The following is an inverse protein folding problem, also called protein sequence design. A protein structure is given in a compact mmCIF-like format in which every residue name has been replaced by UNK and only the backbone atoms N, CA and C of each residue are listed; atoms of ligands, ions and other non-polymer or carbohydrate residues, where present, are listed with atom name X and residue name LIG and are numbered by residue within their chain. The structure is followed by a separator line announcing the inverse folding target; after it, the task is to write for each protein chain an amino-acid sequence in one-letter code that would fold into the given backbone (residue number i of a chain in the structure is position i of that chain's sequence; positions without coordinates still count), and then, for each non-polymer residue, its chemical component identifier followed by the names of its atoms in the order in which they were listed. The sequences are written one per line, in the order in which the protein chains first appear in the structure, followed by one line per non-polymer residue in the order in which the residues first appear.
data_IF_872058778003
#
_entry.id   IF_872058778003
#
_cell.length_a   1.000
_cell.length_b   1.000
_cell.length_c   1.000
_cell.angle_alpha   90.00
_cell.angle_beta   90.00
_cell.angle_gamma   90.00
#
_symmetry.space_group_name_H-M   'P 1'
#
loop_
_entity.id
_entity.type
_entity.pdbx_description
1 polymer ?
#
# COMPACT_ATOMS: atom_id res chain seq x y z
N UNK A 1 5.54 -26.66 -13.01
CA UNK A 1 5.35 -25.39 -12.04
C UNK A 1 3.65 -25.63 -11.82
N UNK A 2 2.98 -25.02 -12.82
CA UNK A 2 0.87 -24.79 -12.80
C UNK A 2 0.74 -26.22 -12.33
N UNK A 3 0.86 -27.33 -12.76
CA UNK A 3 0.42 -28.71 -12.99
C UNK A 3 0.37 -29.07 -11.61
N UNK A 4 2.04 -29.06 -10.58
CA UNK A 4 2.20 -29.20 -9.16
C UNK A 4 1.91 -28.21 -8.25
N UNK A 5 1.20 -27.37 -8.81
CA UNK A 5 0.41 -26.32 -7.92
C UNK A 5 -0.97 -27.15 -7.63
N UNK A 6 -1.54 -27.23 -8.71
CA UNK A 6 -2.73 -27.89 -9.24
C UNK A 6 -3.28 -29.37 -8.33
N UNK A 7 -2.17 -30.13 -8.30
CA UNK A 7 -2.31 -31.33 -7.19
C UNK A 7 -2.18 -30.86 -5.60
N UNK A 8 -1.65 -29.84 -5.33
CA UNK A 8 -1.77 -29.68 -4.12
C UNK A 8 -2.89 -28.91 -3.57
N UNK A 9 -4.43 -28.83 -4.48
CA UNK A 9 -5.51 -28.28 -4.41
C UNK A 9 -6.66 -29.02 -4.87
N UNK A 10 -7.92 -29.38 -3.85
CA UNK A 10 -8.95 -29.87 -4.47
C UNK A 10 -9.70 -28.95 -5.13
N UNK A 11 -10.32 -28.79 -5.84
CA UNK A 11 -11.17 -27.95 -6.46
C UNK A 11 -12.45 -27.43 -5.71
N UNK A 12 -13.00 -29.16 -5.27
CA UNK A 12 -14.32 -29.01 -4.46
C UNK A 12 -14.47 -29.30 -3.01
N UNK A 13 -13.61 -29.29 -2.48
CA UNK A 13 -13.22 -29.35 -0.77
C UNK A 13 -13.61 -27.98 -0.80
N UNK A 14 -14.01 -27.83 0.51
CA UNK A 14 -14.15 -26.84 1.77
C UNK A 14 -13.03 -26.97 2.82
N UNK A 15 -11.79 -25.98 2.29
CA UNK A 15 -11.35 -25.78 3.24
C UNK A 15 -11.32 -25.09 5.02
N UNK A 16 -10.64 -25.12 5.80
CA UNK A 16 -10.95 -24.51 7.13
C UNK A 16 -10.02 -23.32 6.77
N UNK A 17 -10.24 -22.19 7.74
CA UNK A 17 -9.26 -21.00 7.69
C UNK A 17 -6.82 -21.97 8.25
N UNK A 18 -7.85 -22.48 8.95
CA UNK A 18 -5.98 -22.95 9.34
C UNK A 18 -4.95 -23.58 8.07
N UNK A 19 -6.03 -24.61 7.77
CA UNK A 19 -5.61 -25.81 6.65
C UNK A 19 -5.09 -25.03 5.29
N UNK A 20 -6.05 -23.95 4.98
CA UNK A 20 -5.88 -22.71 3.79
C UNK A 20 -5.05 -22.36 3.98
N UNK A 21 -4.34 -21.11 4.99
CA UNK A 21 -3.25 -21.12 5.16
C UNK A 21 -2.14 -21.50 5.02
N UNK A 22 -1.76 -23.00 5.63
CA UNK A 22 -1.33 -23.49 6.02
C UNK A 22 -0.75 -24.36 4.40
N UNK A 23 -1.38 -24.18 3.20
CA UNK A 23 -1.60 -24.98 1.82
C UNK A 23 -1.52 -23.79 0.68
N UNK A 24 -1.54 -22.08 1.37
CA UNK A 24 -1.06 -21.48 0.45
C UNK A 24 0.03 -21.25 0.07
N UNK A 25 0.98 -21.12 1.54
CA UNK A 25 2.17 -21.30 1.99
C UNK A 25 3.01 -22.29 0.97
N UNK A 26 2.43 -23.56 0.97
CA UNK A 26 2.58 -24.58 0.21
C UNK A 26 3.17 -24.27 -1.53
N UNK A 27 1.69 -23.81 -1.86
CA UNK A 27 2.04 -23.00 -2.91
C UNK A 27 2.69 -22.24 -3.44
N UNK A 28 2.77 -21.29 -2.58
CA UNK A 28 3.88 -20.23 -2.64
C UNK A 28 5.35 -20.57 -3.46
N UNK A 29 5.53 -20.43 -4.45
CA UNK A 29 6.62 -20.87 -5.40
C UNK A 29 7.88 -19.91 -6.08
N UNK A 30 7.54 -18.83 -5.82
CA UNK A 30 8.13 -17.66 -6.29
C UNK A 30 9.88 -17.81 -4.85
N UNK A 31 10.49 -16.69 -5.63
CA UNK A 31 11.70 -16.52 -4.97
C UNK A 31 11.25 -14.92 -4.21
N UNK A 32 10.60 -14.38 -4.33
CA UNK A 32 10.22 -13.03 -3.77
C UNK A 32 9.21 -13.14 -3.07
N UNK A 33 8.91 -12.61 -1.90
CA UNK A 33 7.73 -12.24 -0.96
C UNK A 33 6.96 -12.33 -1.59
N UNK A 34 5.86 -13.23 -2.06
CA UNK A 34 4.27 -13.45 -2.65
C UNK A 34 3.39 -12.79 -1.79
N UNK A 35 2.36 -12.17 -2.29
CA UNK A 35 1.34 -11.23 -2.08
C UNK A 35 0.46 -12.37 -1.82
N UNK A 36 -0.11 -12.44 -0.63
CA UNK A 36 -1.40 -13.11 -0.49
C UNK A 36 -3.00 -12.54 -0.57
N UNK A 37 -3.52 -12.79 -1.85
CA UNK A 37 -5.49 -12.40 -1.56
C UNK A 37 -6.36 -13.06 -1.14
N UNK A 38 -7.40 -12.79 -0.98
CA UNK A 38 -8.66 -13.10 -0.99
C UNK A 38 -9.89 -12.60 -2.02
N UNK A 39 -10.36 -13.40 -2.81
CA UNK A 39 -11.34 -13.42 -3.50
C UNK A 39 -12.95 -13.72 -2.71
N UNK A 40 -13.61 -12.45 -2.83
CA UNK A 40 -14.71 -12.70 -1.68
C UNK A 40 -15.83 -12.04 -2.93
N UNK A 41 -16.65 -13.84 -3.49
CA UNK A 41 -17.88 -13.10 -4.35
C UNK A 41 -19.21 -12.87 -3.54
N UNK A 42 -19.35 -11.33 -3.90
CA UNK A 42 -20.74 -11.03 -3.17
C UNK A 42 -21.58 -10.69 -4.18
N UNK A 43 -23.13 -11.07 -3.57
CA UNK A 43 -24.15 -11.02 -4.76
C UNK A 43 -24.71 -9.40 -4.48
N UNK A 44 -23.62 -8.52 -5.25
CA UNK A 44 -24.16 -6.99 -4.87
C UNK A 44 -23.80 -6.85 -6.35
N UNK A 45 -25.35 -5.95 -6.89
CA UNK A 45 -25.40 -4.96 -8.06
C UNK A 45 -24.93 -4.08 -8.38
N UNK A 46 -23.48 -4.05 -9.10
CA UNK A 46 -22.86 -2.78 -8.92
C UNK A 46 -23.30 -1.60 -10.05
N UNK A 47 -24.27 -1.85 -10.84
CA UNK A 47 -25.48 -0.26 -10.88
C UNK A 47 -26.02 0.38 -10.13
N UNK A 48 -26.22 -0.34 -9.12
CA UNK A 48 -26.97 0.71 -7.92
C UNK A 48 -25.76 1.04 -6.94
N UNK A 49 -26.08 2.69 -6.73
CA UNK A 49 -25.18 2.88 -6.07
C UNK A 49 -24.78 2.58 -4.33
N UNK A 50 -26.05 2.24 -4.14
CA UNK A 50 -26.04 2.30 -2.54
C UNK A 50 -25.87 0.44 -1.95
N UNK A 51 -25.66 -0.17 -3.25
CA UNK A 51 -25.16 -1.91 -3.15
C UNK A 51 -23.39 -1.51 -3.11
N UNK A 52 -23.19 -0.26 -3.30
CA UNK A 52 -21.77 -0.32 -3.16
C UNK A 52 -20.83 -0.16 -2.48
N UNK A 53 -19.94 -1.44 -1.66
CA UNK A 53 -19.51 -1.96 -0.62
C UNK A 53 -17.51 -0.68 -0.92
N UNK A 54 -17.79 0.13 -0.10
CA UNK A 54 -16.28 0.85 0.37
C UNK A 54 -16.07 0.87 1.73
N UNK A 55 -15.08 0.07 2.09
CA UNK A 55 -14.85 -0.09 3.35
C UNK A 55 -13.41 -0.15 3.80
N UNK A 56 -12.83 0.15 4.50
CA UNK A 56 -11.50 0.46 4.97
C UNK A 56 -11.62 -0.50 6.33
N UNK A 57 -10.73 -1.41 6.57
CA UNK A 57 -10.44 -2.72 7.43
C UNK A 57 -8.64 -2.48 8.09
N UNK A 58 -8.82 -2.63 9.61
CA UNK A 58 -7.57 -2.46 9.98
C UNK A 58 -7.04 -3.63 10.36
N UNK A 59 -6.11 -4.09 9.31
CA UNK A 59 -5.27 -5.16 9.99
C UNK A 59 -4.30 -5.42 10.77
N UNK A 60 -4.46 -6.46 12.32
CA UNK A 60 -4.01 -6.10 13.40
C UNK A 60 -2.46 -6.55 13.05
N UNK A 61 -1.85 -7.12 11.85
CA UNK A 61 -0.49 -7.30 11.74
C UNK A 61 -0.13 -6.40 10.47
N UNK A 62 -1.41 -5.82 10.21
CA UNK A 62 -0.44 -4.61 8.63
C UNK A 62 -0.47 -5.65 8.09
N UNK A 63 -0.25 -5.14 6.46
CA UNK A 63 0.68 -5.47 5.46
C UNK A 63 1.39 -6.47 5.28
N UNK A 64 2.36 -6.22 5.97
CA UNK A 64 3.90 -7.16 6.20
C UNK A 64 5.10 -5.94 5.45
N UNK A 65 4.19 -5.09 5.09
CA UNK A 65 4.94 -3.92 4.17
C UNK A 65 5.79 -2.94 4.81
N UNK A 66 6.93 -2.51 5.25
CA UNK A 66 7.58 -1.60 6.31
C UNK A 66 7.01 -0.69 5.13
N UNK A 67 5.98 0.16 5.36
CA UNK A 67 6.06 1.67 4.80
C UNK A 67 6.83 3.03 5.20
N UNK A 68 7.55 2.83 5.10
CA UNK A 68 8.31 4.57 5.04
C UNK A 68 7.21 5.94 4.68
N UNK A 69 6.95 6.65 5.47
CA UNK A 69 5.99 7.38 5.12
C UNK A 69 7.13 9.55 5.21
N UNK A 70 6.63 9.85 4.12
CA UNK A 70 7.12 11.28 4.08
C UNK A 70 6.25 12.02 3.89
N UNK A 71 6.81 13.10 4.65
CA UNK A 71 5.62 14.05 5.16
C UNK A 71 6.35 15.31 4.66
N UNK A 72 5.65 16.16 3.69
CA UNK A 72 5.91 17.47 3.01
C UNK A 72 5.04 18.66 3.42
N UNK A 73 5.35 19.37 5.20
CA UNK A 73 4.43 20.21 5.28
C UNK A 73 5.86 21.13 5.82
N UNK A 74 5.28 22.06 6.12
CA UNK A 74 5.92 23.81 6.58
C UNK A 74 5.41 24.50 7.65
N UNK A 75 7.04 25.11 8.46
CA UNK A 75 5.91 25.89 9.82
C UNK A 75 5.90 24.89 11.12
N UNK A 76 4.70 24.95 11.95
CA UNK A 76 4.61 24.57 12.75
C UNK A 76 4.10 23.01 12.82
N UNK A 77 3.44 22.81 11.55
CA UNK A 77 3.36 20.91 11.21
C UNK A 77 4.62 20.28 11.15
N UNK A 78 5.80 21.01 11.34
CA UNK A 78 6.76 20.17 10.83
C UNK A 78 7.21 19.22 11.95
N UNK A 79 6.82 19.87 13.55
CA UNK A 79 7.06 19.13 14.76
C UNK A 79 5.73 18.20 15.13
N UNK A 80 4.72 18.65 14.39
CA UNK A 80 3.30 17.75 14.66
C UNK A 80 3.70 16.54 13.76
N UNK A 81 4.11 16.50 12.64
CA UNK A 81 4.21 15.75 11.89
C UNK A 81 5.57 14.32 12.07
N UNK A 82 6.49 15.64 12.96
CA UNK A 82 7.55 14.50 13.68
C UNK A 82 7.06 13.65 14.64
N UNK A 83 5.79 14.29 15.72
CA UNK A 83 5.51 13.76 16.72
C UNK A 83 4.75 12.70 16.57
N UNK A 84 3.90 12.63 15.75
CA UNK A 84 2.90 12.01 15.25
C UNK A 84 3.73 10.15 14.54
N UNK A 85 5.36 10.18 14.56
CA UNK A 85 5.54 9.01 14.13
C UNK A 85 6.26 9.12 12.77
N UNK A 86 6.15 10.20 11.55
CA UNK A 86 6.57 10.04 10.13
C UNK A 86 8.29 10.07 10.24
N UNK A 87 8.73 8.90 9.39
CA UNK A 87 9.99 8.64 9.22
C UNK A 87 10.96 9.70 8.42
N UNK A 88 10.40 10.70 7.59
CA UNK A 88 10.86 11.65 6.84
C UNK A 88 10.00 12.66 6.86
N UNK A 89 10.70 14.32 7.81
CA UNK A 89 9.47 15.49 7.66
C UNK A 89 10.49 16.11 7.05
N UNK A 90 9.96 17.39 5.88
CA UNK A 90 10.23 18.14 5.76
C UNK A 90 9.63 19.25 4.42
N UNK A 91 10.62 20.74 4.14
CA UNK A 91 9.87 21.52 3.40
C UNK A 91 10.58 21.09 2.15
N UNK A 92 10.90 22.61 1.83
CA UNK A 92 11.39 22.94 0.54
C UNK A 92 12.81 21.93 0.05
N UNK A 93 13.41 21.50 1.09
CA UNK A 93 15.09 20.89 0.90
C UNK A 93 14.75 19.58 0.89
N UNK A 94 13.65 19.27 0.98
CA UNK A 94 12.96 17.82 0.67
C UNK A 94 12.80 17.72 -0.69
N UNK A 95 11.80 18.41 -0.90
CA UNK A 95 11.68 18.53 -2.61
C UNK A 95 12.95 18.64 -3.43
N UNK A 96 13.81 19.35 -3.08
CA UNK A 96 15.13 19.31 -3.82
C UNK A 96 15.43 18.00 -3.86
N UNK A 97 15.85 17.50 -2.23
CA UNK A 97 16.75 16.10 -2.54
C UNK A 97 15.51 14.87 -3.49
N UNK A 98 14.34 15.29 -3.24
CA UNK A 98 13.19 14.38 -4.21
C UNK A 98 13.79 14.37 -6.02
N UNK A 99 13.58 15.68 -5.98
CA UNK A 99 14.68 16.34 -7.72
C UNK A 99 15.83 15.45 -7.92
N UNK A 100 16.80 15.52 -6.87
CA UNK A 100 17.83 15.21 -6.77
C UNK A 100 18.03 13.48 -6.96
N UNK A 101 16.71 12.93 -6.96
CA UNK A 101 16.76 11.05 -6.87
C UNK A 101 16.55 10.78 -5.27
N UNK A 102 16.11 11.46 -4.44
CA UNK A 102 16.02 10.95 -2.89
C UNK A 102 14.50 10.43 -2.93
N UNK A 103 14.78 8.81 -3.15
CA UNK A 103 13.18 7.63 -2.87
C UNK A 103 13.47 6.93 -1.82
N UNK A 104 13.65 7.13 -1.19
CA UNK A 104 13.31 6.42 0.30
C UNK A 104 12.25 6.07 0.72
N UNK A 105 11.12 6.31 -0.05
CA UNK A 105 10.07 6.40 1.27
C UNK A 105 8.91 5.70 -0.17
N UNK A 106 7.79 4.98 1.05
CA UNK A 106 6.77 4.53 0.17
C UNK A 106 5.31 4.96 0.05
N UNK A 107 5.12 6.07 0.92
CA UNK A 107 3.97 6.95 0.83
C UNK A 107 4.38 8.45 1.32
N UNK A 108 3.84 9.27 0.44
CA UNK A 108 3.96 10.74 0.70
C UNK A 108 3.15 11.42 0.94
N UNK A 109 2.93 12.31 1.64
CA UNK A 109 1.38 12.94 2.42
C UNK A 109 2.30 14.87 2.74
N UNK A 110 1.16 15.32 2.05
CA UNK A 110 1.87 16.43 1.92
C UNK A 110 0.65 17.59 2.66
N UNK A 111 1.23 19.02 2.78
CA UNK A 111 -0.17 19.96 3.25
C UNK A 111 -0.23 20.55 1.92
N UNK A 112 -1.76 21.30 2.37
CA UNK A 112 -2.38 21.99 1.33
C UNK A 112 -0.95 23.12 0.87
N UNK A 113 -0.75 23.52 1.69
CA UNK A 113 0.34 25.03 1.18
C UNK A 113 1.57 24.72 0.33
N UNK A 114 1.90 22.91 0.18
CA UNK A 114 2.97 22.75 -0.40
C UNK A 114 2.68 21.83 -1.88
N UNK A 115 1.48 21.68 -1.97
CA UNK A 115 0.58 21.27 -3.52
C UNK A 115 1.55 21.81 -4.57
N UNK A 116 1.81 23.42 -4.38
CA UNK A 116 1.88 23.78 -5.51
C UNK A 116 3.48 23.58 -6.44
N UNK A 117 3.97 23.33 -5.04
CA UNK A 117 5.43 22.75 -5.14
C UNK A 117 6.16 21.66 -5.10
N UNK A 118 4.76 20.77 -4.95
CA UNK A 118 4.45 19.16 -5.18
C UNK A 118 4.07 18.48 -6.52
N UNK A 119 3.22 19.98 -7.03
CA UNK A 119 2.99 19.79 -8.53
C UNK A 119 4.17 19.31 -9.88
N UNK A 120 5.18 20.40 -9.29
CA UNK A 120 6.32 20.64 -10.10
C UNK A 120 7.30 19.10 -9.98
N UNK A 121 7.11 18.19 -8.62
CA UNK A 121 7.86 16.80 -8.84
C UNK A 121 6.89 15.61 -9.13
N UNK A 122 5.17 16.29 -10.06
CA UNK A 122 4.40 15.22 -10.49
C UNK A 122 5.08 14.18 -12.04
N UNK A 123 5.45 15.03 -12.45
CA UNK A 123 6.60 13.59 -13.86
C UNK A 123 7.28 12.91 -13.09
N UNK A 124 7.76 12.74 -11.80
CA UNK A 124 8.91 11.72 -11.36
C UNK A 124 7.75 11.00 -9.84
N UNK A 125 6.64 11.67 -9.00
CA UNK A 125 6.00 10.85 -8.46
C UNK A 125 4.77 10.38 -8.99
N UNK A 126 4.11 10.81 -10.04
CA UNK A 126 3.11 10.18 -10.78
C UNK A 126 2.96 9.25 -11.18
N UNK A 127 4.29 8.21 -12.14
CA UNK A 127 3.89 7.43 -12.69
C UNK A 127 4.57 6.70 -11.46
N UNK A 128 4.81 6.74 -10.61
CA UNK A 128 5.31 5.60 -9.41
C UNK A 128 3.94 5.67 -8.29
N UNK A 129 2.51 6.27 -8.32
CA UNK A 129 1.68 6.70 -7.66
C UNK A 129 2.29 6.80 -6.03
N UNK A 130 2.83 7.59 -6.19
CA UNK A 130 3.57 8.37 -4.70
C UNK A 130 3.11 9.74 -4.74
N UNK A 131 2.36 10.25 -5.63
CA UNK A 131 1.75 11.08 -5.34
C UNK A 131 0.85 11.79 -4.63
N UNK A 132 0.70 12.70 -3.62
CA UNK A 132 -0.03 12.90 -2.33
C UNK A 132 -1.62 13.40 -3.10
#
# INVERSE_FOLDING_TARGET
RFLEIQKLRESKKEYDVPTSISLMKQMSSARFVESAEAHFRMNLDPKYNDQQLRATVNLPKGTGQMVKIAVLTQGERIDEARAAGADIVGGDDLIEQIKGGFMEFGKLIASPDMMPKVASLGKILGPRGLMP
#
